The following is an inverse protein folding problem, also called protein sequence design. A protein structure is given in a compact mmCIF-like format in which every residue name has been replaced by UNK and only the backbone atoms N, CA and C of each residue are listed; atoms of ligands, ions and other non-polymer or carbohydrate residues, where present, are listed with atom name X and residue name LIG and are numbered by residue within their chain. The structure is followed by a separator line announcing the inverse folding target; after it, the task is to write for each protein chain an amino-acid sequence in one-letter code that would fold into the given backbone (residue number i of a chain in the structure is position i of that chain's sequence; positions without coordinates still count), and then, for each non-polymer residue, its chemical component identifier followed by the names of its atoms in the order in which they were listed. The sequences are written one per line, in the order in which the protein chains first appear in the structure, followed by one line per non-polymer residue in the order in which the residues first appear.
data_IF_525843001454
#
_entry.id   IF_525843001454
#
_cell.length_a   1.000
_cell.length_b   1.000
_cell.length_c   1.000
_cell.angle_alpha   90.00
_cell.angle_beta   90.00
_cell.angle_gamma   90.00
#
_symmetry.space_group_name_H-M   'P 1'
#
loop_
_entity.id
_entity.type
_entity.pdbx_description
1 polymer ?
#
# COMPACT_ATOMS: atom_id res chain seq x y z
N UNK A 1 5.89 0.00 1.77
CA UNK A 1 7.23 -0.14 0.88
C UNK A 1 7.38 -1.12 -0.14
N UNK A 2 7.65 -0.30 -0.96
CA UNK A 2 7.75 -1.16 -2.41
C UNK A 2 9.52 -0.65 -3.35
N UNK A 3 9.66 -1.99 -3.28
CA UNK A 3 11.25 -1.69 -4.23
C UNK A 3 10.98 -0.95 -5.91
N UNK A 4 11.69 -0.59 -6.63
CA UNK A 4 11.50 -0.29 -7.95
C UNK A 4 10.87 -1.43 -8.80
N UNK A 5 11.92 -2.20 -8.52
CA UNK A 5 11.47 -3.96 -9.40
C UNK A 5 10.18 -4.26 -9.04
N UNK A 6 9.50 -3.93 -7.87
CA UNK A 6 8.15 -4.20 -6.94
C UNK A 6 7.20 -3.61 -8.12
N UNK A 7 7.64 -2.21 -8.27
CA UNK A 7 6.43 -0.84 -8.80
C UNK A 7 6.70 -1.66 -10.38
N UNK A 8 7.80 -2.34 -11.15
CA UNK A 8 7.90 -2.42 -12.36
C UNK A 8 6.81 -3.49 -12.35
N UNK A 9 7.19 -4.96 -12.01
CA UNK A 9 6.68 -6.33 -11.50
C UNK A 9 4.94 -5.29 -11.78
N UNK A 10 4.16 -4.73 -10.59
CA UNK A 10 3.15 -4.04 -10.73
C UNK A 10 2.79 -3.51 -11.81
N UNK A 11 3.45 -2.90 -12.96
CA UNK A 11 2.92 -2.32 -14.42
C UNK A 11 3.14 -3.56 -15.27
N UNK A 12 3.94 -4.47 -15.04
CA UNK A 12 3.69 -5.57 -16.08
C UNK A 12 2.57 -6.92 -16.01
N UNK A 13 2.50 -6.83 -14.37
CA UNK A 13 1.51 -7.72 -13.66
C UNK A 13 -0.57 -7.17 -14.71
N UNK A 14 -0.10 -5.29 -14.47
CA UNK A 14 -1.32 -4.85 -14.83
C UNK A 14 -1.62 -4.98 -16.82
N UNK A 15 -0.13 -4.93 -17.03
CA UNK A 15 -0.63 -5.03 -18.61
C UNK A 15 -1.00 -6.28 -18.98
N UNK A 16 -0.46 -7.69 -18.40
CA UNK A 16 -0.71 -9.11 -18.67
C UNK A 16 -2.56 -9.45 -18.35
N UNK A 17 -2.52 -8.71 -17.28
CA UNK A 17 -4.28 -9.36 -16.61
C UNK A 17 -4.99 -8.11 -16.33
N UNK A 18 -4.75 -6.98 -17.25
CA UNK A 18 -5.50 -5.81 -16.43
C UNK A 18 -6.65 -5.85 -17.95
N UNK A 19 -7.87 -6.00 -17.27
CA UNK A 19 -9.37 -5.36 -18.07
C UNK A 19 -9.53 -4.07 -18.34
N UNK A 20 -10.17 -3.80 -19.30
CA UNK A 20 -10.52 -2.07 -19.13
C UNK A 20 -11.19 -1.84 -17.68
N UNK A 21 -10.84 -0.65 -17.21
CA UNK A 21 -11.57 0.20 -15.62
C UNK A 21 -10.53 -0.83 -14.37
N UNK A 22 -9.97 -1.67 -14.42
CA UNK A 22 -9.20 -2.35 -13.58
C UNK A 22 -8.25 -1.29 -12.88
N UNK A 23 -8.89 -1.47 -11.29
CA UNK A 23 -7.24 -0.68 -10.69
C UNK A 23 -6.77 -1.98 -10.31
N UNK A 24 -5.11 -1.99 -10.16
CA UNK A 24 -4.25 -2.97 -9.80
C UNK A 24 -3.50 -2.34 -8.55
N UNK A 25 -3.19 -3.03 -7.06
CA UNK A 25 -3.02 -2.20 -6.14
C UNK A 25 -2.18 -3.48 -5.72
N UNK A 26 -0.38 -3.42 -5.67
CA UNK A 26 -0.01 -4.34 -5.29
C UNK A 26 0.02 -4.79 -3.42
N UNK A 27 0.09 -5.56 -3.04
CA UNK A 27 0.33 -6.26 -1.11
C UNK A 27 1.96 -5.77 -0.99
N UNK A 28 2.02 -4.75 -0.04
CA UNK A 28 3.55 -4.17 -0.05
C UNK A 28 3.38 -4.41 1.82
N UNK A 29 4.69 -4.53 2.03
CA UNK A 29 4.57 -4.10 4.04
C UNK A 29 4.73 -2.73 4.31
N UNK A 30 4.69 -2.53 5.46
CA UNK A 30 5.06 -0.85 5.80
C UNK A 30 6.29 -1.19 6.97
N UNK A 31 6.07 0.04 7.25
CA UNK A 31 7.27 -0.04 8.65
C UNK A 31 7.21 1.54 8.59
N UNK A 32 7.34 2.11 10.31
CA UNK A 32 6.89 2.93 10.64
C UNK A 32 8.28 4.00 10.50
N UNK A 33 8.50 5.48 10.08
CA UNK A 33 9.67 6.47 9.67
C UNK A 33 10.94 6.48 11.27
N UNK A 34 10.43 5.92 12.20
CA UNK A 34 11.76 5.60 13.50
C UNK A 34 11.76 4.22 12.90
N UNK A 35 11.58 2.95 12.38
CA UNK A 35 11.96 1.59 12.30
C UNK A 35 13.11 2.02 11.25
N UNK A 36 12.51 2.85 10.05
CA UNK A 36 13.24 3.26 8.76
C UNK A 36 14.52 3.57 8.82
N UNK A 37 14.28 5.04 9.95
CA UNK A 37 15.71 6.17 10.15
C UNK A 37 16.28 4.87 11.37
N UNK A 38 15.78 3.68 12.23
CA UNK A 38 16.73 3.45 12.62
C UNK A 38 18.10 2.15 12.20
N UNK A 39 16.81 1.13 11.22
CA UNK A 39 17.67 0.68 10.05
C UNK A 39 18.10 1.05 9.10
N UNK A 40 18.05 2.40 8.97
CA UNK A 40 19.52 3.07 8.15
C UNK A 40 20.47 3.43 8.56
N UNK A 41 20.39 3.69 10.20
CA UNK A 41 21.40 4.28 10.96
C UNK A 41 22.75 3.01 10.97
N UNK A 42 21.88 2.24 11.44
CA UNK A 42 22.43 0.56 11.58
C UNK A 42 23.06 0.22 10.34
N UNK A 43 22.90 0.41 9.57
CA UNK A 43 23.51 -0.07 8.32
C UNK A 43 24.90 0.56 7.59
N UNK A 44 24.57 2.15 8.21
CA UNK A 44 25.68 3.00 7.91
C UNK A 44 26.55 2.64 8.93
N UNK A 45 26.55 2.50 10.42
CA UNK A 45 27.37 2.50 11.47
C UNK A 45 27.19 3.50 12.16
N UNK A 46 25.87 4.83 11.94
CA UNK A 46 25.99 5.41 12.48
C UNK A 46 25.50 5.35 14.26
N UNK A 47 25.96 6.07 14.62
CA UNK A 47 25.20 6.03 16.36
C UNK A 47 24.41 6.92 16.72
N UNK A 48 24.42 8.14 16.09
CA UNK A 48 23.50 9.45 16.36
C UNK A 48 21.98 9.24 16.56
N UNK A 49 21.19 9.64 17.47
CA UNK A 49 19.65 9.24 17.38
C UNK A 49 19.11 10.11 16.47
N UNK A 50 17.98 9.74 15.42
CA UNK A 50 17.10 10.31 14.71
C UNK A 50 16.66 12.01 15.59
N UNK A 51 16.71 12.86 14.77
CA UNK A 51 15.67 14.09 15.32
C UNK A 51 14.34 14.59 14.40
N UNK A 52 13.64 14.57 15.77
CA UNK A 52 12.26 14.66 15.34
C UNK A 52 12.13 16.27 15.24
N UNK A 53 11.35 16.50 13.66
CA UNK A 53 10.91 18.29 13.26
C UNK A 53 9.47 18.05 13.00
N UNK A 54 8.99 17.23 13.91
CA UNK A 54 7.58 16.89 13.75
C UNK A 54 7.15 17.06 12.18
N UNK A 55 5.34 16.75 12.12
CA UNK A 55 4.73 16.44 10.95
C UNK A 55 4.75 17.56 10.31
N UNK A 56 4.88 17.84 8.91
CA UNK A 56 4.93 18.39 8.00
C UNK A 56 3.51 18.91 7.54
N UNK A 57 3.15 19.49 6.51
CA UNK A 57 1.61 20.47 6.14
C UNK A 57 1.43 19.71 4.86
N UNK A 58 0.37 18.93 5.41
CA UNK A 58 -0.13 17.86 3.67
C UNK A 58 0.00 16.37 4.44
N UNK A 59 1.05 16.11 5.25
CA UNK A 59 1.50 14.96 5.69
C UNK A 59 0.23 14.31 6.58
N UNK A 60 0.05 12.78 5.94
CA UNK A 60 -1.06 12.03 6.78
C UNK A 60 0.15 10.90 7.42
N UNK A 61 -0.60 10.40 9.00
CA UNK A 61 0.02 9.44 9.65
C UNK A 61 0.11 8.13 9.13
N UNK A 62 -1.12 7.58 8.03
CA UNK A 62 -0.78 6.41 7.38
C UNK A 62 -1.25 6.67 5.74
N UNK A 63 -0.87 5.95 4.88
CA UNK A 63 -1.32 5.66 3.79
C UNK A 63 -2.30 4.80 3.42
N UNK A 64 -3.49 4.83 2.73
CA UNK A 64 -4.41 4.15 2.03
C UNK A 64 -4.29 3.93 0.55
N UNK A 65 -4.22 2.82 0.46
CA UNK A 65 -4.12 1.81 -0.71
C UNK A 65 -5.16 1.53 -1.24
N UNK A 66 -6.11 0.45 -0.69
CA UNK A 66 -7.84 0.40 -1.30
C UNK A 66 -8.33 1.11 -0.16
N UNK A 67 -9.50 2.11 -0.58
CA UNK A 67 -10.28 2.73 0.40
C UNK A 67 -11.41 0.88 0.63
N UNK A 68 -12.25 1.68 1.62
CA UNK A 68 -13.10 1.10 2.28
C UNK A 68 -14.22 0.34 1.08
N UNK A 69 -14.89 1.38 -0.18
CA UNK A 69 -15.46 0.71 -0.59
C UNK A 69 -14.93 0.32 -2.43
N UNK A 70 -13.76 0.85 -2.61
CA UNK A 70 -13.03 -0.13 -3.17
C UNK A 70 -12.94 -1.74 -2.90
N UNK A 71 -12.16 -1.80 -1.43
CA UNK A 71 -12.12 -2.94 -0.83
C UNK A 71 -14.07 -4.09 -1.11
N UNK A 72 -14.54 -3.44 -0.90
CA UNK A 72 -15.76 -4.20 -1.25
C UNK A 72 -16.06 -5.07 -2.39
N UNK A 73 -15.34 -4.34 -3.21
CA UNK A 73 -15.19 -4.62 -5.15
C UNK A 73 -14.24 -5.66 -4.84
N UNK A 74 -12.99 -5.29 -4.62
CA UNK A 74 -11.50 -6.08 -4.77
C UNK A 74 -11.26 -7.47 -4.74
N UNK A 75 -11.04 -8.14 -5.73
CA UNK A 75 -10.54 -9.18 -5.57
C UNK A 75 -9.25 -9.15 -5.15
N UNK A 76 -9.42 -10.77 -4.27
CA UNK A 76 -7.82 -10.93 -3.48
C UNK A 76 -6.95 -11.60 -4.58
N UNK A 77 -6.05 -11.17 -5.08
CA UNK A 77 -5.13 -12.08 -5.70
C UNK A 77 -3.71 -12.20 -4.79
N UNK A 78 -2.98 -13.23 -5.15
CA UNK A 78 -1.72 -13.75 -4.25
C UNK A 78 -1.31 -12.52 -3.59
N UNK A 79 -0.71 -11.70 -4.56
CA UNK A 79 0.55 -10.54 -4.70
C UNK A 79 -0.36 -9.40 -4.38
N UNK A 80 -1.96 -9.01 -4.85
CA UNK A 80 -2.20 -7.94 -5.17
C UNK A 80 -3.88 -7.92 -5.33
N UNK A 81 -4.38 -7.02 -4.98
CA UNK A 81 -5.98 -6.32 -5.36
C UNK A 81 -5.97 -6.03 -6.63
N UNK A 82 -7.46 -6.95 -7.32
CA UNK A 82 -7.74 -6.06 -8.24
C UNK A 82 -9.22 -5.84 -8.12
N UNK A 83 -9.02 -3.78 -8.66
CA UNK A 83 -10.34 -3.42 -8.05
C UNK A 83 -11.04 -3.43 -9.89
N UNK A 84 -11.83 -4.27 -9.76
CA UNK A 84 -12.91 -4.08 -11.51
C UNK A 84 -13.85 -2.37 -10.82
N UNK A 85 -13.52 -1.77 -12.06
CA UNK A 85 -14.36 -1.07 -12.86
C UNK A 85 -16.05 -1.32 -12.41
N UNK A 86 -16.80 0.15 -12.38
CA UNK A 86 -18.23 -0.23 -11.88
C UNK A 86 -18.89 -0.39 -13.09
N UNK A 87 -19.29 -1.07 -13.75
CA UNK A 87 -19.59 -1.28 -15.17
C UNK A 87 -21.11 -1.03 -15.01
N UNK A 88 -22.02 -0.65 -14.29
CA UNK A 88 -23.12 -0.68 -14.33
C UNK A 88 -24.06 0.01 -15.24
N UNK A 89 -23.56 0.36 -16.40
CA UNK A 89 -24.38 0.82 -17.44
C UNK A 89 -24.31 2.01 -17.35
N UNK A 90 -24.04 3.01 -16.28
CA UNK A 90 -24.69 4.72 -15.91
C UNK A 90 -25.87 5.11 -15.38
N UNK A 91 -26.20 3.38 -14.26
CA UNK A 91 -27.17 3.58 -13.61
C UNK A 91 -27.14 4.37 -12.56
N UNK A 92 -27.74 5.40 -12.16
CA UNK A 92 -27.95 5.92 -11.36
C UNK A 92 -28.45 5.88 -10.15
N UNK A 93 -29.29 5.20 -9.78
CA UNK A 93 -30.17 4.64 -8.74
C UNK A 93 -29.75 3.80 -7.82
N UNK A 94 -28.47 3.32 -7.84
CA UNK A 94 -27.92 2.05 -6.80
C UNK A 94 -26.89 3.35 -6.16
N UNK A 95 -26.88 4.68 -6.37
CA UNK A 95 -26.52 5.36 -5.43
C UNK A 95 -27.34 6.60 -4.64
N UNK A 96 -28.75 6.29 -4.68
CA UNK A 96 -30.04 6.89 -4.29
C UNK A 96 -30.23 6.38 -3.72
N UNK A 97 -31.33 4.60 -4.13
CA UNK A 97 -32.18 4.25 -3.89
C UNK A 97 -31.54 2.90 -2.63
N UNK A 98 -30.30 2.42 -3.58
CA UNK A 98 -30.54 0.72 -2.86
C UNK A 98 -28.70 0.99 -2.79
N UNK A 99 -28.78 1.29 -1.64
CA UNK A 99 -27.56 0.78 -0.53
C UNK A 99 -26.75 -0.54 -0.33
N UNK A 100 -25.39 -0.83 -0.81
CA UNK A 100 -24.74 -2.22 -0.40
C UNK A 100 -24.52 -2.04 1.30
N UNK A 101 -25.19 -3.03 1.81
CA UNK A 101 -25.33 -2.98 3.47
C UNK A 101 -23.86 -3.70 3.77
N UNK A 102 -22.78 -4.06 2.47
CA UNK A 102 -21.93 -4.54 2.98
C UNK A 102 -20.69 -3.87 2.73
N UNK A 103 -21.13 -2.43 3.31
CA UNK A 103 -20.09 -1.22 3.37
C UNK A 103 -19.67 -1.36 4.75
N UNK A 104 -20.28 -1.91 5.69
CA UNK A 104 -19.99 -1.84 6.97
C UNK A 104 -19.07 -3.29 7.63
N UNK A 105 -18.75 -3.92 6.32
CA UNK A 105 -17.66 -5.30 6.73
C UNK A 105 -16.41 -4.89 6.32
N UNK A 106 -16.25 -4.54 5.63
CA UNK A 106 -15.23 -4.56 5.05
C UNK A 106 -13.66 -3.36 5.43
N UNK A 107 -12.60 -3.13 6.06
CA UNK A 107 -12.11 -2.85 5.94
C UNK A 107 -11.41 -1.92 4.69
N UNK A 108 -10.48 -0.77 5.47
CA UNK A 108 -10.01 -0.48 4.00
C UNK A 108 -8.44 -0.68 4.21
N UNK A 109 -7.95 -1.04 3.17
CA UNK A 109 -6.26 -1.75 2.93
C UNK A 109 -5.47 -0.14 3.28
N UNK A 110 -4.50 -0.15 4.16
CA UNK A 110 -3.43 1.11 4.55
C UNK A 110 -2.30 0.71 5.18
N UNK A 111 -1.83 1.46 5.31
CA UNK A 111 -0.11 1.09 6.15
C UNK A 111 -0.31 0.77 7.43
N UNK A 112 -1.21 1.07 8.11
CA UNK A 112 -1.31 0.49 9.77
C UNK A 112 -1.80 -0.73 10.28
N UNK A 113 -2.50 -1.28 8.90
CA UNK A 113 -2.79 -2.74 9.32
C UNK A 113 -2.27 -3.84 8.00
N UNK A 114 -1.80 -3.64 7.47
CA UNK A 114 -0.95 -4.49 6.45
C UNK A 114 0.25 -5.05 7.39
N UNK A 115 1.32 -6.04 7.09
CA UNK A 115 2.20 -6.51 7.86
C UNK A 115 3.29 -5.22 8.21
N UNK A 116 3.65 -5.35 9.19
CA UNK A 116 4.72 -4.06 9.43
C UNK A 116 6.01 -4.51 10.09
N UNK A 117 6.94 -3.83 9.09
CA UNK A 117 8.52 -4.75 9.25
C UNK A 117 9.21 -4.24 10.76
N UNK A 118 9.33 -4.94 11.06
CA UNK A 118 10.84 -4.61 12.14
C UNK A 118 11.94 -3.96 11.73
N UNK A 119 12.95 -3.69 12.71
CA UNK A 119 14.49 -3.19 12.67
C UNK A 119 14.81 -4.26 11.10
N UNK A 120 14.88 -5.24 11.97
CA UNK A 120 16.08 -6.84 10.75
C UNK A 120 15.22 -6.47 9.49
N UNK A 121 13.50 -6.84 9.67
CA UNK A 121 12.88 -6.81 8.15
C UNK A 121 13.10 -5.66 7.40
N UNK A 122 13.37 -4.56 8.23
CA UNK A 122 13.60 -3.21 7.07
C UNK A 122 15.17 -3.37 6.50
N UNK A 123 15.91 -3.94 7.12
CA UNK A 123 17.18 -4.09 6.71
C UNK A 123 17.81 -4.94 5.61
N UNK A 124 16.50 -6.14 6.16
CA UNK A 124 16.85 -7.38 4.71
C UNK A 124 16.19 -6.37 3.21
N UNK A 125 14.95 -5.34 3.27
CA UNK A 125 14.81 -4.60 2.08
C UNK A 125 15.67 -3.68 1.47
N UNK A 126 16.03 -2.62 2.43
CA UNK A 126 16.88 -1.80 2.10
C UNK A 126 17.98 -2.84 1.49
N UNK A 127 19.15 -3.75 1.80
CA UNK A 127 19.83 -4.22 1.30
C UNK A 127 19.40 -5.08 -0.19
N UNK A 128 18.50 -5.29 -0.44
CA UNK A 128 17.92 -5.57 -1.87
C UNK A 128 18.24 -4.07 -2.70
N UNK A 129 18.49 -2.93 -2.09
CA UNK A 129 18.56 -1.58 -3.35
C UNK A 129 19.77 -1.25 -3.30
N UNK A 130 20.24 -1.35 -4.32
CA UNK A 130 21.97 -1.17 -4.55
C UNK A 130 22.54 0.16 -3.81
N UNK A 131 22.21 0.92 -3.43
CA UNK A 131 22.63 2.13 -2.15
C UNK A 131 22.86 1.20 -0.91
N UNK A 132 22.71 0.47 -0.88
CA UNK A 132 22.99 -0.55 0.84
C UNK A 132 23.71 -1.65 0.58
N UNK A 133 23.87 -1.88 -0.67
CA UNK A 133 25.17 -2.76 -1.12
C UNK A 133 26.54 -2.40 -0.80
#
# INVERSE_FOLDING_TARGET
MMTLDDAVDLVLYAFEHGEQGDLFVQKAPAATIGTLAQAILELKGVKQDPVSIGTRHGEKLYEVLVTQEEMVKAIDLPNFFRIPADNRNLNYDKFIEKGLKEFSQKEAYHSHNTKRLDIEGMKKLLLKLDLFK
#
